data_IF_661952680742
#
_entry.id   IF_661952680742
#
_cell.length_a   1.000
_cell.length_b   1.000
_cell.length_c   1.000
_cell.angle_alpha   90.00
_cell.angle_beta   90.00
_cell.angle_gamma   90.00
#
_symmetry.space_group_name_H-M   'P 1'
#
loop_
_entity.id
_entity.type
_entity.pdbx_description
1 polymer ?
#
# COMPACT_ATOMS: atom_id res chain seq x y z
N UNK A 1 8.52 -5.75 24.72
CA UNK A 1 9.72 -4.78 23.67
C UNK A 1 10.99 -4.98 24.34
N UNK A 2 11.49 -5.85 23.84
CA UNK A 2 13.15 -6.48 23.78
C UNK A 2 13.91 -4.95 23.92
N UNK A 3 14.94 -5.63 25.19
CA UNK A 3 15.89 -4.85 25.06
C UNK A 3 16.87 -4.08 24.09
N UNK A 4 16.90 -4.92 23.07
CA UNK A 4 17.44 -4.86 22.07
C UNK A 4 16.87 -3.54 20.96
N UNK A 5 15.50 -3.78 20.70
CA UNK A 5 15.16 -2.57 19.96
C UNK A 5 14.84 -1.26 20.89
N UNK A 6 15.06 -1.07 22.16
CA UNK A 6 15.09 0.35 22.88
C UNK A 6 16.89 0.86 22.76
N UNK A 7 17.93 -0.38 22.84
CA UNK A 7 19.14 0.50 22.22
C UNK A 7 19.28 1.15 20.91
N UNK A 8 18.90 0.34 20.10
CA UNK A 8 18.56 0.79 18.88
C UNK A 8 17.76 2.38 18.43
N UNK A 9 16.69 2.00 19.56
CA UNK A 9 15.78 3.78 19.23
C UNK A 9 16.80 4.90 19.36
N UNK A 10 17.85 4.77 20.42
CA UNK A 10 18.35 5.96 20.89
C UNK A 10 19.82 6.09 20.49
N UNK A 11 20.45 4.75 19.38
CA UNK A 11 21.61 4.95 18.74
C UNK A 11 21.51 5.53 17.48
N UNK A 12 22.74 5.92 17.63
CA UNK A 12 23.08 6.34 15.66
C UNK A 12 22.37 5.83 14.63
N UNK A 13 22.26 4.39 15.08
CA UNK A 13 21.74 3.53 14.05
C UNK A 13 20.46 3.62 13.95
N UNK A 14 19.64 4.24 14.52
CA UNK A 14 18.21 4.05 14.78
C UNK A 14 17.86 5.71 14.39
N UNK A 15 18.97 6.87 14.47
CA UNK A 15 19.11 7.85 13.93
C UNK A 15 18.80 7.76 11.90
N UNK A 16 19.86 6.83 11.91
CA UNK A 16 20.21 7.07 10.35
C UNK A 16 18.99 6.23 9.93
N UNK A 17 18.61 4.50 10.36
CA UNK A 17 17.30 4.38 9.99
C UNK A 17 16.02 5.49 9.66
N UNK A 18 15.74 6.19 10.70
CA UNK A 18 14.82 7.32 10.77
C UNK A 18 15.15 8.15 9.75
N UNK A 19 16.06 8.57 9.37
CA UNK A 19 16.63 9.83 8.69
C UNK A 19 16.42 9.02 7.05
N UNK A 20 16.59 7.91 6.60
CA UNK A 20 16.71 6.99 5.02
C UNK A 20 15.01 6.78 5.20
N UNK A 21 14.83 6.37 6.27
CA UNK A 21 12.87 6.13 5.91
C UNK A 21 12.29 8.06 5.86
N UNK A 22 12.88 9.06 6.34
CA UNK A 22 12.40 10.32 5.83
C UNK A 22 12.51 10.75 4.33
N UNK A 23 13.95 10.09 3.85
CA UNK A 23 14.30 10.31 2.62
C UNK A 23 13.26 10.07 1.59
N UNK A 24 13.08 8.33 2.10
CA UNK A 24 12.19 7.42 1.13
C UNK A 24 10.72 7.93 0.51
N UNK A 25 10.58 8.58 2.36
CA UNK A 25 8.94 8.89 2.49
C UNK A 25 8.61 10.72 1.44
N UNK A 26 9.65 11.41 1.34
CA UNK A 26 10.04 12.46 0.78
C UNK A 26 10.04 12.30 -0.83
N UNK A 27 10.88 11.27 -1.11
CA UNK A 27 11.02 10.86 -2.44
C UNK A 27 9.86 10.01 -3.46
N UNK A 28 8.77 9.75 -2.69
CA UNK A 28 7.53 9.06 -3.36
C UNK A 28 6.83 9.81 -3.91
N UNK A 29 6.65 9.31 -5.26
CA UNK A 29 5.83 9.89 -6.87
C UNK A 29 4.70 8.95 -7.26
N UNK A 30 4.04 9.85 -8.02
CA UNK A 30 3.75 10.84 -8.42
C UNK A 30 3.43 11.76 -7.21
N UNK A 31 2.43 11.47 -6.38
CA UNK A 31 1.87 12.06 -5.61
C UNK A 31 2.50 12.14 -4.29
N UNK A 32 2.44 13.28 -3.77
CA UNK A 32 3.31 13.56 -2.38
C UNK A 32 2.39 12.87 -1.37
N UNK A 33 3.01 12.15 -0.36
CA UNK A 33 2.29 11.84 0.77
C UNK A 33 1.27 13.11 1.77
N UNK A 34 0.20 13.21 1.77
CA UNK A 34 -0.59 13.72 2.55
C UNK A 34 -0.85 13.47 4.17
N UNK A 35 -1.26 12.56 4.33
CA UNK A 35 -1.43 11.51 5.34
C UNK A 35 -1.17 10.62 5.70
N UNK A 36 -1.21 9.89 7.00
CA UNK A 36 -1.00 8.04 7.18
C UNK A 36 -2.32 7.63 6.92
N UNK A 37 -1.77 6.00 6.85
CA UNK A 37 -1.11 5.15 6.31
C UNK A 37 -1.05 5.55 4.41
N UNK A 38 -0.17 6.17 4.22
CA UNK A 38 0.34 6.17 2.40
C UNK A 38 1.23 4.69 1.40
N UNK A 39 0.15 4.47 1.05
CA UNK A 39 0.32 3.16 -0.16
C UNK A 39 1.11 3.86 -1.01
N UNK A 40 2.49 2.79 -1.74
CA UNK A 40 2.68 2.80 -2.31
C UNK A 40 2.98 1.53 -3.22
N UNK A 41 2.82 1.52 -4.92
CA UNK A 41 2.95 -0.23 -5.16
C UNK A 41 3.38 -0.08 -6.85
N UNK A 42 4.69 -0.71 -6.67
CA UNK A 42 5.29 -0.95 -8.19
C UNK A 42 6.02 0.82 -8.23
N UNK A 43 6.57 1.26 -6.66
CA UNK A 43 6.93 2.33 -6.41
C UNK A 43 6.17 3.98 -7.12
N UNK A 44 4.78 3.65 -7.44
CA UNK A 44 4.11 4.82 -7.70
C UNK A 44 2.93 4.68 -6.74
N UNK A 45 2.83 5.77 -5.88
CA UNK A 45 2.01 6.50 -5.28
C UNK A 45 0.46 6.63 -5.99
N UNK A 46 -0.72 6.21 -5.36
CA UNK A 46 -1.95 6.49 -6.41
C UNK A 46 -2.83 7.39 -5.40
N UNK A 47 -2.95 8.67 -5.40
CA UNK A 47 -3.72 9.04 -4.18
C UNK A 47 -5.18 9.03 -4.82
N UNK A 48 -5.78 9.37 -5.77
CA UNK A 48 -7.39 8.23 -5.78
C UNK A 48 -7.55 7.26 -4.66
N UNK A 49 -6.76 6.15 -5.03
CA UNK A 49 -6.91 5.22 -4.44
C UNK A 49 -6.34 5.07 -2.69
N UNK A 50 -5.93 6.07 -2.52
CA UNK A 50 -5.86 6.08 -0.82
C UNK A 50 -7.09 5.60 0.00
N UNK A 51 -8.11 6.57 -0.90
CA UNK A 51 -9.37 5.80 0.09
C UNK A 51 -10.05 4.09 -0.45
N UNK A 52 -9.31 4.07 -0.91
CA UNK A 52 -9.98 2.48 -1.42
C UNK A 52 -8.92 1.63 -1.00
N UNK A 53 -8.40 1.70 0.45
CA UNK A 53 -7.40 0.78 0.85
C UNK A 53 -8.24 -0.55 1.16
N UNK A 54 -9.45 -0.38 1.90
CA UNK A 54 -10.14 -1.63 2.38
C UNK A 54 -10.72 -2.14 1.39
N UNK A 55 -9.93 -1.92 0.01
CA UNK A 55 -10.57 -2.93 -1.16
C UNK A 55 -9.23 -3.06 -1.91
N UNK A 56 -8.17 -2.69 -0.83
CA UNK A 56 -6.72 -2.98 -1.50
C UNK A 56 -6.40 -4.55 -2.43
N UNK A 57 -7.06 -5.59 -1.86
CA UNK A 57 -7.23 -7.12 -2.89
C UNK A 57 -7.85 -6.76 -4.09
N UNK A 58 -8.54 -5.88 -4.42
CA UNK A 58 -9.27 -5.81 -5.74
C UNK A 58 -8.86 -4.94 -6.62
N UNK A 59 -7.80 -3.83 -6.12
CA UNK A 59 -7.15 -3.08 -7.06
C UNK A 59 -5.64 -3.83 -7.61
N UNK A 60 -5.57 -4.60 -6.09
CA UNK A 60 -4.23 -5.52 -6.83
C UNK A 60 -4.76 -6.30 -7.99
N UNK A 61 -5.58 -6.93 -7.95
CA UNK A 61 -6.26 -7.93 -8.71
C UNK A 61 -6.16 -7.34 -10.52
N UNK A 62 -7.23 -5.93 -10.04
CA UNK A 62 -7.29 -5.16 -11.57
C UNK A 62 -6.14 -4.80 -11.88
N UNK A 63 -4.77 -4.36 -10.96
CA UNK A 63 -3.50 -4.04 -12.07
C UNK A 63 -2.49 -5.08 -12.24
N UNK A 64 -2.68 -6.30 -11.78
CA UNK A 64 -2.16 -7.64 -12.64
C UNK A 64 -2.36 -7.65 -14.15
N UNK A 65 -1.29 -7.44 -14.57
CA UNK A 65 -1.10 -7.86 -16.22
C UNK A 65 -0.49 -8.97 -16.50
N UNK A 66 -0.30 -10.25 -15.28
CA UNK A 66 0.80 -11.65 -15.71
C UNK A 66 -0.49 -12.11 -16.69
N UNK A 67 -0.07 -12.88 -16.90
CA UNK A 67 -0.52 -14.36 -18.01
C UNK A 67 -1.31 -15.45 -17.15
N UNK A 68 -0.74 -15.68 -15.91
CA UNK A 68 -1.47 -16.94 -15.17
C UNK A 68 -2.40 -16.58 -14.33
N UNK A 69 -3.90 -16.92 -14.64
CA UNK A 69 -5.31 -16.56 -13.83
C UNK A 69 -4.68 -16.70 -12.49
N UNK A 70 -5.16 -15.93 -11.39
CA UNK A 70 -5.41 -15.98 -9.44
C UNK A 70 -6.78 -16.11 -9.70
N UNK A 71 -7.04 -17.58 -8.79
CA UNK A 71 -8.22 -17.85 -8.52
C UNK A 71 -9.18 -16.79 -7.83
N UNK A 72 -8.17 -16.46 -7.03
CA UNK A 72 -8.78 -14.98 -5.78
C UNK A 72 -9.22 -13.93 -6.63
N UNK A 73 -8.81 -12.94 -7.42
CA UNK A 73 -9.02 -12.13 -8.59
C UNK A 73 -10.26 -12.13 -9.03
N UNK A 74 -10.86 -13.78 -9.86
CA UNK A 74 -11.76 -13.90 -10.31
C UNK A 74 -13.18 -14.16 -9.31
N UNK A 75 -12.78 -14.70 -7.66
CA UNK A 75 -14.01 -14.26 -7.05
C UNK A 75 -14.07 -12.70 -6.79
N UNK A 76 -13.06 -12.09 -6.38
CA UNK A 76 -13.20 -10.64 -6.35
C UNK A 76 -13.78 -9.96 -7.39
N UNK A 77 -13.40 -10.20 -8.90
CA UNK A 77 -14.32 -9.40 -9.85
C UNK A 77 -15.88 -9.80 -9.54
N UNK A 78 -16.60 -11.20 -9.89
CA UNK A 78 -17.61 -11.81 -9.36
C UNK A 78 -18.41 -10.89 -7.83
N UNK A 79 -17.92 -10.63 -7.18
CA UNK A 79 -18.47 -9.60 -5.97
C UNK A 79 -18.46 -8.57 -6.53
N UNK A 80 -17.44 -7.54 -7.10
CA UNK A 80 -18.21 -6.28 -7.56
C UNK A 80 -19.11 -6.40 -8.26
N UNK A 81 -19.29 -7.32 -9.93
CA UNK A 81 -20.88 -7.18 -10.17
C UNK A 81 -21.65 -7.75 -9.64
N UNK A 82 -21.71 -8.08 -8.45
CA UNK A 82 -22.81 -8.66 -7.90
C UNK A 82 -23.16 -7.51 -6.71
N UNK A 83 -22.10 -6.43 -6.25
CA UNK A 83 -23.06 -5.36 -5.93
C UNK A 83 -22.92 -4.18 -6.46
N UNK A 84 -22.78 -4.06 -7.57
CA UNK A 84 -23.36 -3.04 -8.63
C UNK A 84 -24.38 -3.59 -8.87
N UNK A 85 -24.81 -4.72 -9.63
CA UNK A 85 -25.66 -4.82 -9.29
C UNK A 85 -27.09 -5.19 -8.81
N UNK A 86 -26.82 -4.94 -7.47
CA UNK A 86 -27.80 -4.46 -6.66
C UNK A 86 -27.82 -3.19 -5.88
N UNK A 87 -27.68 -2.15 -6.39
CA UNK A 87 -27.52 -0.79 -6.14
C UNK A 87 -28.19 -0.26 -7.48
N UNK A 88 -28.90 -0.83 -8.80
CA UNK A 88 -29.21 -0.33 -9.78
C UNK A 88 -30.71 -1.04 -9.82
#
# INVERSE_FOLDING_TARGET
MDIFCRSCLVSRLGELLQKKAGERTDSVWPDKHRHVPWVVINDISIESEQMMMDHLSYLICTWYTGDKEIPYCQREEKKKYKMWSLNV
#
